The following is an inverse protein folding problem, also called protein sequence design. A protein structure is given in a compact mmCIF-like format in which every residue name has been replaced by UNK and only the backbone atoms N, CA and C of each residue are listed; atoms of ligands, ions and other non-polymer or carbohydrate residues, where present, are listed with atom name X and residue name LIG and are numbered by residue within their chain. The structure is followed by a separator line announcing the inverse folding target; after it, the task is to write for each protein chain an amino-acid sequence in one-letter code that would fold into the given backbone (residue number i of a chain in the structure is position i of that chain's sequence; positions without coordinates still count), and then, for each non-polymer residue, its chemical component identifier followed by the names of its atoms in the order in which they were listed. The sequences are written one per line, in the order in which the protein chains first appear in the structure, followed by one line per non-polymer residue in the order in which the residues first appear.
data_IF_832445515166
#
_entry.id   IF_832445515166
#
_cell.length_a   1.000
_cell.length_b   1.000
_cell.length_c   1.000
_cell.angle_alpha   90.00
_cell.angle_beta   90.00
_cell.angle_gamma   90.00
#
_symmetry.space_group_name_H-M   'P 1'
#
loop_
_entity.id
_entity.type
_entity.pdbx_description
1 polymer ?
#
# COMPACT_ATOMS: atom_id res chain seq x y z
N UNK A 1 -11.73 2.09 13.71
CA UNK A 1 -11.62 3.25 12.93
C UNK A 1 -12.34 2.28 11.89
N UNK A 2 -13.88 3.24 10.74
CA UNK A 2 -14.32 2.76 10.24
C UNK A 2 -13.87 2.56 8.43
N UNK A 3 -12.70 3.12 8.49
CA UNK A 3 -12.16 2.81 7.11
C UNK A 3 -11.51 1.48 6.88
N UNK A 4 -11.02 1.03 7.97
CA UNK A 4 -10.93 -0.64 8.21
C UNK A 4 -11.68 -1.87 8.23
N UNK A 5 -13.12 -1.35 8.53
CA UNK A 5 -13.87 -2.08 8.26
C UNK A 5 -14.35 -2.02 6.38
N UNK A 6 -14.28 -0.86 5.89
CA UNK A 6 -14.83 -0.79 4.87
C UNK A 6 -13.48 -1.42 3.62
N UNK A 7 -12.07 -1.39 4.08
CA UNK A 7 -11.00 -1.97 3.31
C UNK A 7 -11.11 -3.30 3.25
N UNK A 8 -11.82 -4.02 4.30
CA UNK A 8 -11.91 -5.46 4.89
C UNK A 8 -12.58 -5.97 3.82
N UNK A 9 -13.74 -5.50 3.76
CA UNK A 9 -14.92 -5.29 3.42
C UNK A 9 -14.78 -5.29 1.26
N UNK A 10 -13.89 -4.42 1.19
CA UNK A 10 -13.85 -4.82 -0.39
C UNK A 10 -12.33 -5.65 -0.76
N UNK A 11 -11.66 -6.02 0.38
CA UNK A 11 -10.50 -6.84 0.19
C UNK A 11 -11.41 -8.12 0.01
N UNK A 12 -12.51 -8.81 0.65
CA UNK A 12 -13.65 -9.73 0.53
C UNK A 12 -14.25 -9.41 -0.52
N UNK A 13 -14.61 -9.12 -1.43
CA UNK A 13 -15.35 -8.46 -2.95
C UNK A 13 -14.20 -8.59 -3.68
N UNK A 14 -12.39 -8.65 -3.68
CA UNK A 14 -11.64 -8.51 -4.85
C UNK A 14 -11.17 -10.29 -5.00
N UNK A 15 -10.29 -10.42 -5.58
CA UNK A 15 -9.77 -11.29 -6.55
C UNK A 15 -8.73 -11.93 -5.88
N UNK A 16 -7.84 -10.76 -5.61
CA UNK A 16 -6.32 -10.72 -4.97
C UNK A 16 -5.90 -9.75 -4.15
N UNK A 17 -4.87 -9.43 -4.13
CA UNK A 17 -4.21 -8.78 -3.22
C UNK A 17 -2.70 -8.85 -3.26
N UNK A 18 -2.10 -7.47 -3.79
CA UNK A 18 -0.88 -7.49 -3.91
C UNK A 18 0.10 -6.51 -3.28
N UNK A 19 0.95 -7.29 -2.60
CA UNK A 19 1.90 -6.53 -1.59
C UNK A 19 3.13 -5.80 -2.02
N UNK A 20 3.63 -4.75 -1.62
CA UNK A 20 4.76 -4.22 -1.80
C UNK A 20 5.20 -3.53 -1.14
N UNK A 21 6.43 -3.99 -0.77
CA UNK A 21 7.12 -3.47 0.31
C UNK A 21 8.38 -2.58 0.10
N UNK A 22 9.20 -2.76 0.99
CA UNK A 22 10.76 -2.23 0.95
C UNK A 22 11.66 -2.70 1.95
N UNK A 23 12.25 -3.01 1.51
CA UNK A 23 14.00 -3.82 2.15
C UNK A 23 13.81 -2.97 3.69
N UNK A 24 14.59 -3.57 4.97
CA UNK A 24 14.65 -2.68 6.28
C UNK A 24 16.06 -2.19 6.17
N UNK A 25 16.62 -1.76 4.98
CA UNK A 25 17.77 -1.35 5.02
C UNK A 25 17.95 0.65 4.08
N UNK A 26 19.06 1.00 4.76
CA UNK A 26 19.16 1.99 3.65
C UNK A 26 19.52 2.43 2.03
N UNK A 27 19.37 3.09 1.66
CA UNK A 27 20.13 3.11 0.17
C UNK A 27 21.48 3.81 0.27
N UNK A 28 22.17 3.64 1.37
CA UNK A 28 23.26 4.50 1.67
C UNK A 28 23.44 5.70 0.58
N UNK A 29 22.83 6.75 0.50
CA UNK A 29 22.83 8.04 -0.72
C UNK A 29 23.60 9.18 0.88
N UNK A 30 23.74 9.08 1.62
CA UNK A 30 23.56 10.13 2.53
C UNK A 30 23.05 11.30 2.71
N UNK A 31 21.70 11.24 2.05
CA UNK A 31 21.07 12.58 1.33
C UNK A 31 20.32 13.35 2.46
N UNK A 32 20.03 12.69 3.60
CA UNK A 32 19.53 13.43 4.39
C UNK A 32 18.00 13.23 4.35
N UNK A 33 17.82 12.68 3.58
CA UNK A 33 15.95 12.96 3.53
C UNK A 33 15.28 12.25 4.61
N UNK A 34 15.60 11.81 5.07
CA UNK A 34 14.77 11.26 6.91
C UNK A 34 15.06 11.53 7.51
N UNK A 35 15.86 13.09 7.29
CA UNK A 35 16.02 14.01 8.95
C UNK A 35 17.24 13.37 9.39
N UNK A 36 18.13 12.60 8.74
CA UNK A 36 19.68 12.51 9.45
C UNK A 36 20.70 12.59 8.52
N UNK A 37 21.93 13.41 9.15
CA UNK A 37 22.72 13.68 8.42
C UNK A 37 23.45 12.35 7.15
N UNK A 38 23.49 11.13 7.98
CA UNK A 38 24.60 10.22 7.18
C UNK A 38 23.11 9.23 7.10
N UNK A 39 23.47 8.14 6.39
CA UNK A 39 22.16 6.68 6.36
C UNK A 39 23.13 5.95 7.77
N UNK A 40 24.52 5.64 8.19
CA UNK A 40 24.80 5.65 9.48
C UNK A 40 24.12 5.74 10.92
N UNK A 41 23.65 7.27 10.50
CA UNK A 41 22.77 7.97 12.22
C UNK A 41 21.44 7.30 11.76
N UNK A 42 20.88 6.78 10.74
CA UNK A 42 19.50 6.46 10.99
C UNK A 42 19.12 5.09 11.65
N UNK A 43 18.28 4.95 12.64
CA UNK A 43 17.92 3.83 13.60
C UNK A 43 17.71 2.86 12.76
N UNK A 44 17.23 1.55 12.83
CA UNK A 44 17.02 0.58 11.95
C UNK A 44 15.68 0.44 11.79
N UNK A 45 14.92 1.16 12.04
CA UNK A 45 13.47 1.12 12.69
C UNK A 45 13.11 2.52 11.81
N UNK A 46 14.13 3.28 11.92
CA UNK A 46 13.22 4.57 10.97
C UNK A 46 13.53 4.37 9.57
N UNK A 47 12.18 4.32 8.89
CA UNK A 47 12.33 4.14 7.25
C UNK A 47 13.13 5.22 6.60
N UNK A 48 14.30 4.26 5.63
CA UNK A 48 14.70 5.56 4.64
C UNK A 48 13.76 5.66 3.71
N UNK A 49 13.60 7.32 3.22
CA UNK A 49 12.70 7.90 2.61
C UNK A 49 12.88 7.99 1.14
N UNK A 50 13.85 7.67 0.87
CA UNK A 50 14.22 7.35 -0.77
C UNK A 50 13.29 6.09 -0.95
N UNK A 51 13.61 4.91 -0.16
CA UNK A 51 12.68 3.62 0.00
C UNK A 51 11.25 3.91 -0.06
N UNK A 52 10.90 5.17 0.74
CA UNK A 52 9.57 5.50 0.91
C UNK A 52 8.83 5.76 -0.82
N UNK A 53 9.73 6.94 -1.16
CA UNK A 53 9.73 7.28 -2.48
C UNK A 53 9.40 5.92 -3.66
N UNK A 54 10.51 4.78 -3.63
CA UNK A 54 10.51 4.16 -4.49
C UNK A 54 9.28 3.04 -4.59
N UNK A 55 8.18 2.91 -3.17
CA UNK A 55 7.33 2.22 -2.58
C UNK A 55 6.57 2.89 -3.80
N UNK A 56 5.79 3.94 -3.74
CA UNK A 56 5.12 5.03 -4.05
C UNK A 56 5.41 4.89 -5.47
N UNK A 57 6.44 4.66 -6.04
CA UNK A 57 6.61 4.89 -7.89
C UNK A 57 6.22 3.14 -8.31
N UNK A 58 6.55 2.40 -7.12
CA UNK A 58 6.43 0.48 -7.49
C UNK A 58 4.83 0.48 -7.52
N UNK A 59 4.14 1.24 -6.89
CA UNK A 59 2.71 0.89 -6.23
C UNK A 59 2.21 1.97 -7.54
N UNK A 60 2.26 2.84 -8.11
CA UNK A 60 1.93 3.83 -9.28
C UNK A 60 1.90 2.48 -10.04
N UNK A 61 2.90 1.98 -10.72
CA UNK A 61 3.19 1.52 -11.96
C UNK A 61 2.69 0.20 -11.84
N UNK A 62 2.12 -0.55 -10.60
CA UNK A 62 1.48 -1.36 -10.59
C UNK A 62 0.05 -1.24 -10.95
N UNK A 63 -0.54 -0.13 -10.95
CA UNK A 63 -1.78 0.41 -10.60
C UNK A 63 -1.89 0.34 -12.17
N UNK A 64 -0.91 1.58 -12.60
CA UNK A 64 -0.86 1.65 -14.27
C UNK A 64 -1.27 0.51 -15.04
N UNK A 65 -0.12 -0.41 -14.78
CA UNK A 65 -0.49 -1.95 -15.51
C UNK A 65 -1.84 -2.35 -15.42
N UNK A 66 -2.63 -2.51 -14.36
CA UNK A 66 -3.50 -3.14 -14.25
C UNK A 66 -4.63 -2.56 -14.97
N UNK A 67 -4.86 -0.91 -15.00
CA UNK A 67 -5.49 -0.42 -15.73
C UNK A 67 -5.41 -0.48 -17.39
N UNK A 68 -4.38 -0.81 -17.65
CA UNK A 68 -4.16 -1.24 -18.70
C UNK A 68 -4.48 -2.47 -19.45
N UNK A 69 -4.67 -3.44 -18.32
CA UNK A 69 -5.36 -4.69 -18.28
C UNK A 69 -6.64 -4.60 -17.97
N UNK A 70 -7.60 -3.46 -17.73
CA UNK A 70 -9.27 -3.18 -17.55
C UNK A 70 -9.00 -4.39 -16.10
N UNK A 71 -8.21 -4.16 -14.87
CA UNK A 71 -8.22 -4.84 -13.95
C UNK A 71 -8.48 -3.67 -13.14
N UNK A 72 -9.81 -3.58 -11.80
CA UNK A 72 -10.06 -2.37 -11.06
C UNK A 72 -8.55 -3.10 -10.09
N UNK A 73 -8.27 -1.50 -9.36
CA UNK A 73 -7.48 -1.68 -8.13
C UNK A 73 -7.65 -0.70 -7.40
N UNK A 74 -7.58 -0.84 -5.85
CA UNK A 74 -7.82 0.56 -4.63
C UNK A 74 -6.39 -0.36 -3.96
N UNK A 75 -5.72 1.05 -3.78
CA UNK A 75 -4.16 1.02 -2.66
C UNK A 75 -5.14 1.28 -1.55
N UNK A 76 -4.25 0.25 -0.69
CA UNK A 76 -4.76 0.29 0.58
C UNK A 76 -3.73 0.50 1.51
N UNK A 77 -3.48 1.35 2.44
CA UNK A 77 -2.77 1.24 3.40
C UNK A 77 -2.95 0.48 4.79
N UNK A 78 -4.06 0.27 5.04
CA UNK A 78 -4.44 -0.10 6.07
C UNK A 78 -4.25 -1.98 6.27
N UNK A 79 -4.47 -2.74 4.91
CA UNK A 79 -4.09 -3.95 4.24
C UNK A 79 -2.92 -4.09 4.52
N UNK A 80 -1.73 -3.13 3.90
CA UNK A 80 -0.47 -3.16 4.09
C UNK A 80 0.33 -3.39 5.12
N UNK A 81 -0.73 -2.53 6.52
CA UNK A 81 -0.33 -2.39 8.05
C UNK A 81 -0.86 -3.72 8.45
N UNK A 82 -1.50 -4.09 8.06
CA UNK A 82 -2.07 -5.84 8.68
C UNK A 82 -0.97 -6.48 7.85
N UNK A 83 -0.74 -6.48 6.80
CA UNK A 83 -0.20 -7.58 6.01
C UNK A 83 1.87 -7.62 7.05
N UNK A 84 1.90 -6.29 7.54
CA UNK A 84 3.30 -6.38 8.22
C UNK A 84 3.26 -6.77 9.40
N UNK A 85 1.70 -6.93 10.24
CA UNK A 85 1.45 -6.87 11.65
C UNK A 85 1.54 -8.54 11.80
N UNK A 86 0.80 -9.17 10.69
CA UNK A 86 0.87 -10.59 10.37
C UNK A 86 1.96 -11.00 10.00
N UNK A 87 3.23 -10.39 9.57
CA UNK A 87 4.50 -11.10 9.30
C UNK A 87 4.79 -11.25 8.23
N UNK A 88 3.73 -11.16 6.88
CA UNK A 88 3.12 -11.41 5.75
C UNK A 88 4.86 -11.56 5.03
N UNK A 89 5.72 -10.51 5.07
CA UNK A 89 6.75 -10.25 4.01
C UNK A 89 7.92 -9.36 5.50
N UNK A 90 8.66 -10.98 6.17
CA UNK A 90 9.33 -10.26 7.28
C UNK A 90 10.48 -9.62 6.37
N UNK A 91 11.31 -9.40 6.05
CA UNK A 91 12.12 -8.47 5.23
C UNK A 91 12.05 -7.63 5.12
N UNK A 92 10.18 -7.41 4.70
CA UNK A 92 9.65 -5.44 4.02
C UNK A 92 9.39 -4.80 5.17
N UNK A 93 9.44 -3.77 5.31
CA UNK A 93 8.73 -2.69 5.96
C UNK A 93 8.07 -1.47 5.06
N UNK A 94 7.11 -0.52 5.52
CA UNK A 94 6.23 -0.08 4.32
C UNK A 94 5.44 -0.42 3.32
N UNK A 95 4.96 -1.43 4.04
CA UNK A 95 3.85 -1.99 2.99
C UNK A 95 2.76 -1.56 2.46
N UNK A 96 2.17 -1.54 0.88
CA UNK A 96 1.58 -1.38 0.86
C UNK A 96 0.66 -2.52 -0.43
N UNK A 97 -0.86 -2.45 0.13
CA UNK A 97 -1.78 -2.94 -0.46
C UNK A 97 -2.27 -2.37 -1.44
N UNK A 98 -2.64 -3.70 -2.95
CA UNK A 98 -3.11 -3.23 -3.85
C UNK A 98 -4.31 -4.04 -4.41
N UNK A 99 -5.75 -3.90 -3.71
CA UNK A 99 -6.59 -4.97 -3.99
C UNK A 99 -6.83 -4.95 -5.40
N UNK A 100 -7.25 -6.04 -6.08
CA UNK A 100 -7.49 -6.27 -7.37
C UNK A 100 -8.74 -7.21 -7.81
N UNK A 101 -9.48 -6.71 -8.40
CA UNK A 101 -10.58 -7.46 -9.41
C UNK A 101 -10.68 -7.00 -10.53
N UNK A 102 -11.13 -7.97 -11.41
CA UNK A 102 -11.83 -8.08 -12.75
C UNK A 102 -12.94 -8.72 -12.87
N UNK A 103 -13.97 -8.10 -12.57
CA UNK A 103 -15.61 -8.37 -12.26
C UNK A 103 -16.08 -7.31 -13.61
N UNK A 104 -17.17 -7.69 -13.62
CA UNK A 104 -18.20 -6.88 -14.49
C UNK A 104 -18.17 -5.28 -14.15
N UNK A 105 -18.22 -5.38 -12.71
CA UNK A 105 -18.47 -3.80 -11.54
C UNK A 105 -17.27 -3.94 -11.27
N UNK A 106 -16.76 -2.33 -10.82
CA UNK A 106 -15.93 -2.12 -9.62
C UNK A 106 -15.88 -2.15 -8.29
N UNK A 107 -15.73 -3.22 -7.16
CA UNK A 107 -16.69 -3.55 -6.33
C UNK A 107 -16.17 -2.50 -5.10
N UNK A 108 -14.96 -1.66 -6.07
CA UNK A 108 -14.35 -1.05 -4.28
C UNK A 108 -14.79 0.81 -4.28
N UNK A 109 -15.46 0.97 -5.11
CA UNK A 109 -15.82 2.34 -5.50
C UNK A 109 -17.25 2.28 -6.00
N UNK A 110 -17.91 1.21 -5.63
CA UNK A 110 -19.37 1.08 -6.37
C UNK A 110 -20.33 1.13 -4.20
N UNK A 111 -20.63 2.35 -4.50
CA UNK A 111 -20.91 2.86 -2.78
C UNK A 111 -22.60 3.01 -3.09
N UNK A 112 -23.25 2.91 -2.19
CA UNK A 112 -24.52 2.88 -1.85
C UNK A 112 -24.92 4.43 -1.83
N UNK A 113 -26.21 4.64 -2.34
CA UNK A 113 -26.91 6.35 -1.91
C UNK A 113 -26.68 6.64 -0.81
N UNK A 114 -26.53 7.71 -0.44
CA UNK A 114 -26.45 8.31 1.26
C UNK A 114 -28.04 8.42 1.59
N UNK A 115 -28.46 8.19 2.37
CA UNK A 115 -30.01 7.72 2.88
C UNK A 115 -29.94 9.44 3.38
N UNK A 116 -30.75 10.02 2.55
CA UNK A 116 -30.79 11.47 2.88
C UNK A 116 -31.54 11.16 4.52
N UNK A 117 -31.36 12.66 5.55
CA UNK A 117 -31.22 12.47 6.34
C UNK A 117 -32.56 13.45 6.20
N UNK A 118 -33.29 12.93 6.72
CA UNK A 118 -34.85 13.50 6.97
C UNK A 118 -34.73 14.24 8.46
#
# INVERSE_FOLDING_TARGET
MKFLLRDADNILQGEAVVLIGTRRQTQGLNCGYCGYATCAENPCNNPCAINSIDVGIAVGSACATAADLRVDTRVMFSAGWASETLNWLPECHQTIAIAVSASSKNPYFDRKPKEEKK
#
